data_IF_162317272405
#
_entry.id   IF_162317272405
#
_cell.length_a   1.000
_cell.length_b   1.000
_cell.length_c   1.000
_cell.angle_alpha   90.00
_cell.angle_beta   90.00
_cell.angle_gamma   90.00
#
_symmetry.space_group_name_H-M   'P 1'
#
loop_
_entity.id
_entity.type
_entity.pdbx_description
1 polymer ?
#
# COMPACT_ATOMS: atom_id res chain seq x y z
N UNK A 1 8.44 -14.57 -0.90
CA UNK A 1 8.62 -13.31 -1.75
C UNK A 1 7.40 -12.56 -1.10
N UNK A 2 7.75 -11.24 -0.85
CA UNK A 2 6.62 -10.26 -0.31
C UNK A 2 6.51 -9.04 -1.45
N UNK A 3 5.26 -9.23 -2.36
CA UNK A 3 5.07 -8.37 -3.23
C UNK A 3 3.83 -7.39 -3.01
N UNK A 4 4.16 -5.78 -3.20
CA UNK A 4 2.96 -4.75 -2.40
C UNK A 4 2.58 -4.56 -3.92
N UNK A 5 1.23 -4.83 -3.81
CA UNK A 5 -0.08 -4.06 -5.07
C UNK A 5 -0.42 -2.29 -4.48
N UNK A 6 -0.45 -1.43 -5.41
CA UNK A 6 -0.99 -0.30 -4.43
C UNK A 6 -2.06 0.45 -5.96
N UNK A 7 -3.02 0.59 -5.31
CA UNK A 7 -3.88 1.68 -6.05
C UNK A 7 -3.50 2.79 -5.19
N UNK A 8 -2.57 3.72 -5.97
CA UNK A 8 -1.97 4.65 -5.05
C UNK A 8 -2.49 5.94 -4.30
N UNK A 9 -3.69 6.69 -5.48
CA UNK A 9 -3.83 7.55 -5.05
C UNK A 9 -5.40 7.88 -5.61
N UNK A 10 -6.15 8.82 -5.50
CA UNK A 10 -7.31 9.28 -5.93
C UNK A 10 -8.48 8.56 -5.16
N UNK A 11 -9.83 8.54 -5.77
CA UNK A 11 -10.87 7.79 -5.02
C UNK A 11 -10.55 6.41 -4.35
N UNK A 12 -10.71 5.65 -3.46
CA UNK A 12 -10.68 4.41 -3.15
C UNK A 12 -9.05 3.91 -2.86
N UNK A 13 -8.63 4.55 -2.98
CA UNK A 13 -6.46 4.52 -2.72
C UNK A 13 -6.53 3.16 -2.06
N UNK A 14 -5.68 2.56 -1.97
CA UNK A 14 -5.46 1.05 -1.28
C UNK A 14 -3.97 0.37 -1.64
N UNK A 15 -3.73 -0.56 -0.60
CA UNK A 15 -2.46 -1.29 -0.80
C UNK A 15 -2.67 -2.47 -0.19
N UNK A 16 -2.69 -3.93 -1.54
CA UNK A 16 -2.27 -4.97 -0.96
C UNK A 16 -1.10 -5.56 -0.80
N UNK A 17 -0.75 -6.50 0.00
CA UNK A 17 0.86 -7.48 0.37
C UNK A 17 0.27 -8.71 0.03
N UNK A 18 1.03 -9.68 -0.32
CA UNK A 18 0.90 -10.94 -0.95
C UNK A 18 2.39 -11.18 -0.40
N UNK A 19 2.45 -12.41 0.87
CA UNK A 19 3.66 -13.00 1.26
C UNK A 19 3.63 -14.64 0.80
N UNK A 20 4.27 -14.64 -0.47
CA UNK A 20 3.93 -16.16 -1.26
C UNK A 20 4.79 -17.01 0.00
N UNK A 21 5.67 -17.16 0.98
CA UNK A 21 6.19 -17.98 1.50
C UNK A 21 5.26 -18.41 2.99
N UNK A 22 4.93 -17.09 3.46
CA UNK A 22 4.30 -17.34 4.60
C UNK A 22 2.59 -18.06 4.16
N UNK A 23 1.75 -17.48 2.65
CA UNK A 23 0.81 -17.90 2.46
C UNK A 23 -0.37 -16.89 2.86
N UNK A 24 0.04 -15.48 3.29
CA UNK A 24 -0.73 -14.71 3.59
C UNK A 24 -1.50 -13.58 2.96
N UNK A 25 -2.26 -13.17 2.77
CA UNK A 25 -3.03 -11.61 2.21
C UNK A 25 -3.20 -10.77 3.24
N UNK A 26 -2.69 -9.57 3.11
CA UNK A 26 -2.83 -8.03 3.92
C UNK A 26 -3.89 -7.42 2.67
N UNK A 27 -4.90 -6.63 2.97
CA UNK A 27 -5.19 -5.39 1.78
C UNK A 27 -5.82 -5.02 2.82
N UNK A 28 -5.81 -3.27 2.25
CA UNK A 28 -6.44 -2.30 3.32
C UNK A 28 -7.04 -1.11 2.50
N UNK A 29 -7.48 -0.56 2.61
CA UNK A 29 -8.28 0.69 1.31
C UNK A 29 -8.23 1.71 2.95
N UNK A 30 -7.62 3.20 1.89
CA UNK A 30 -7.65 4.80 3.12
C UNK A 30 -9.16 4.73 3.74
N UNK A 31 -9.75 4.51 2.72
CA UNK A 31 -11.24 4.93 3.62
C UNK A 31 -11.54 3.94 4.82
N UNK A 32 -11.21 3.06 5.21
CA UNK A 32 -11.04 2.34 6.49
C UNK A 32 -10.28 2.47 7.69
N UNK A 33 -9.19 3.07 7.18
CA UNK A 33 -8.09 4.06 8.37
C UNK A 33 -8.56 5.15 8.60
N UNK A 34 -8.69 6.20 7.82
CA UNK A 34 -9.29 7.69 7.86
C UNK A 34 -10.51 7.57 8.33
N UNK A 35 -11.01 6.48 7.81
CA UNK A 35 -13.32 6.53 8.30
C UNK A 35 -13.69 7.35 7.82
N UNK A 36 -13.17 7.92 6.28
CA UNK A 36 -13.93 9.01 5.45
C UNK A 36 -14.12 8.05 4.16
N UNK A 37 -15.57 7.93 3.63
CA UNK A 37 -15.88 7.76 2.86
C UNK A 37 -15.29 8.52 1.65
N UNK A 38 -15.16 7.58 0.59
CA UNK A 38 -14.63 8.20 -1.25
C UNK A 38 -14.00 9.17 -0.79
N UNK A 39 -12.84 8.78 0.22
CA UNK A 39 -11.61 9.82 0.74
C UNK A 39 -10.79 9.97 -0.99
N UNK A 40 -9.86 11.13 -0.93
CA UNK A 40 -9.38 11.34 -2.19
C UNK A 40 -7.87 11.27 -2.19
N UNK A 41 -7.52 10.43 -0.97
CA UNK A 41 -5.69 10.61 -0.54
C UNK A 41 -5.26 9.39 -1.13
N UNK A 42 -3.83 9.76 -0.52
CA UNK A 42 -2.55 8.38 -0.92
C UNK A 42 -2.73 8.00 -0.20
N UNK A 43 -2.24 6.78 -0.27
CA UNK A 43 -2.19 5.80 0.51
C UNK A 43 -1.05 6.16 2.00
N UNK A 44 -0.69 7.03 1.98
CA UNK A 44 -0.23 7.81 3.17
C UNK A 44 -0.36 7.32 4.61
N UNK A 45 -1.93 7.10 4.84
CA UNK A 45 -2.98 6.82 5.82
C UNK A 45 -2.90 5.47 6.34
N UNK A 46 -2.62 4.67 5.32
CA UNK A 46 -2.34 3.09 5.58
C UNK A 46 -0.78 2.85 6.27
N UNK A 47 0.42 3.63 5.35
CA UNK A 47 1.28 3.18 5.82
C UNK A 47 1.43 3.91 6.94
N UNK A 48 1.38 4.98 7.51
CA UNK A 48 1.04 5.47 8.80
C UNK A 48 0.48 4.37 9.88
N UNK A 49 -0.55 3.49 9.82
CA UNK A 49 -1.14 2.73 10.49
C UNK A 49 -0.48 1.24 11.07
N UNK A 50 -0.21 0.56 9.43
CA UNK A 50 0.36 -0.56 9.48
C UNK A 50 1.82 -0.61 9.49
N UNK A 51 2.46 -1.37 9.80
CA UNK A 51 3.78 -1.79 9.68
C UNK A 51 4.02 -2.56 8.57
N UNK A 52 4.78 -2.52 7.47
CA UNK A 52 5.13 -3.31 6.24
C UNK A 52 6.79 -4.05 6.71
N UNK A 53 7.22 -5.07 6.68
CA UNK A 53 8.18 -5.81 6.65
C UNK A 53 9.09 -5.25 5.54
N UNK A 54 10.04 -5.78 5.31
CA UNK A 54 11.18 -5.72 3.87
C UNK A 54 10.17 -6.58 2.74
N UNK A 55 9.93 -5.35 1.42
CA UNK A 55 8.84 -5.73 0.46
C UNK A 55 10.22 -6.18 -0.79
N UNK A 56 10.11 -7.21 -1.32
CA UNK A 56 11.03 -7.81 -2.13
C UNK A 56 10.33 -7.12 -3.93
N UNK A 57 8.91 -6.80 -3.91
CA UNK A 57 8.87 -6.26 -5.12
C UNK A 57 7.13 -4.86 -5.07
N UNK A 58 7.77 -4.32 -5.98
CA UNK A 58 6.18 -3.53 -5.82
C UNK A 58 5.61 -3.47 -7.38
N UNK A 59 3.99 -3.66 -7.27
CA UNK A 59 3.62 -3.41 -8.77
C UNK A 59 2.75 -2.55 -7.91
N UNK A 60 2.69 -1.31 -8.65
CA UNK A 60 1.91 -0.10 -8.77
C UNK A 60 1.05 0.39 -10.20
N UNK A 61 0.05 0.85 -10.12
CA UNK A 61 -0.90 1.26 -11.09
C UNK A 61 -0.34 2.64 -11.38
N UNK A 62 0.81 3.51 -10.78
CA UNK A 62 1.40 4.86 -11.49
C UNK A 62 2.73 4.96 -11.15
N UNK A 63 3.44 5.04 -11.85
CA UNK A 63 4.89 4.96 -12.00
C UNK A 63 5.57 5.73 -10.67
N UNK A 64 5.01 6.71 -10.03
CA UNK A 64 5.35 8.03 -9.16
C UNK A 64 5.91 7.22 -7.79
N UNK A 65 5.26 6.25 -7.65
CA UNK A 65 5.01 5.30 -6.26
C UNK A 65 6.76 5.00 -5.67
N UNK A 66 7.52 4.64 -7.06
CA UNK A 66 8.86 3.96 -6.95
C UNK A 66 9.53 4.91 -6.13
N UNK A 67 9.69 6.32 -6.01
CA UNK A 67 10.96 6.64 -5.68
C UNK A 67 10.47 7.31 -3.94
N UNK A 68 9.26 6.89 -3.43
CA UNK A 68 9.13 7.39 -1.94
C UNK A 68 9.84 6.11 -1.01
N UNK A 69 9.26 4.83 -1.70
CA UNK A 69 9.82 3.83 -0.96
C UNK A 69 11.11 3.48 -0.35
N UNK A 70 12.23 3.79 -2.00
CA UNK A 70 13.53 3.36 -1.97
C UNK A 70 13.99 3.90 -1.03
N UNK A 71 13.63 5.53 -1.11
CA UNK A 71 14.44 6.46 0.36
C UNK A 71 13.72 6.57 1.77
N UNK A 72 13.10 5.39 1.88
CA UNK A 72 12.16 5.01 3.51
C UNK A 72 12.96 3.67 4.17
N UNK A 73 14.97 3.92 3.53
CA UNK A 73 15.96 3.23 4.13
C UNK A 73 16.60 3.74 5.17
#
# INVERSE_FOLDING_TARGET
MRIVGTKYCGHDSALCLLDTKQKTVFAMSTERVTRIKHDYLDITPILGAYQFDSVDDIVGATLSFLDKIKNNR
#
